data_IF_006112723892
#
_entry.id   IF_006112723892
#
_cell.length_a   1.000
_cell.length_b   1.000
_cell.length_c   1.000
_cell.angle_alpha   90.00
_cell.angle_beta   90.00
_cell.angle_gamma   90.00
#
_symmetry.space_group_name_H-M   'P 1'
#
loop_
_entity.id
_entity.type
_entity.pdbx_description
1 polymer ?
#
# COMPACT_ATOMS: atom_id res chain seq x y z
N UNK A 1 38.55 11.10 -6.99
CA UNK A 1 37.13 11.33 -6.95
C UNK A 1 36.51 9.81 -6.92
N UNK A 2 36.17 9.57 -5.95
CA UNK A 2 36.09 8.27 -4.64
C UNK A 2 34.37 8.59 -4.76
N UNK A 3 33.44 7.72 -5.32
CA UNK A 3 32.27 7.72 -5.37
C UNK A 3 32.00 6.99 -3.60
N UNK A 4 31.47 7.66 -2.20
CA UNK A 4 30.87 7.53 -1.52
C UNK A 4 29.57 6.42 -1.72
N UNK A 5 29.56 5.42 -1.90
CA UNK A 5 28.36 4.26 -2.02
C UNK A 5 28.14 4.32 -0.58
N UNK A 6 27.31 5.49 -0.17
CA UNK A 6 26.85 5.64 1.04
C UNK A 6 25.81 4.36 1.29
N UNK A 7 26.14 3.20 1.76
CA UNK A 7 25.23 2.13 2.39
C UNK A 7 24.25 2.86 2.90
N UNK A 8 23.27 2.40 2.34
CA UNK A 8 21.49 2.55 2.80
C UNK A 8 21.42 2.31 4.35
N UNK A 9 21.10 3.13 4.96
CA UNK A 9 20.28 2.73 6.58
C UNK A 9 19.80 1.94 6.44
N UNK A 10 19.57 0.94 7.76
CA UNK A 10 18.19 0.11 7.27
C UNK A 10 17.22 0.69 6.93
N UNK A 11 17.03 2.04 7.88
CA UNK A 11 16.01 3.08 7.30
C UNK A 11 15.13 3.16 5.91
N UNK A 12 16.45 3.27 5.24
CA UNK A 12 16.12 3.97 3.31
C UNK A 12 16.04 2.79 2.58
N UNK A 13 16.26 1.15 3.30
CA UNK A 13 15.65 -0.20 2.80
C UNK A 13 14.21 -0.49 3.50
N UNK A 14 14.23 0.36 4.59
CA UNK A 14 12.76 -0.22 4.90
C UNK A 14 11.81 0.86 3.94
N UNK A 15 12.06 1.81 3.70
CA UNK A 15 11.30 3.08 2.88
C UNK A 15 11.37 2.98 1.19
N UNK A 16 12.16 2.10 0.87
CA UNK A 16 11.89 1.95 -0.51
C UNK A 16 11.21 0.72 -0.74
N UNK A 17 11.99 -0.10 -0.10
CA UNK A 17 10.71 -2.17 0.24
C UNK A 17 9.02 -1.59 -0.19
N UNK A 18 8.79 -0.28 1.20
CA UNK A 18 7.59 -0.32 1.35
C UNK A 18 6.82 0.72 0.53
N UNK A 19 7.35 1.32 -0.35
CA UNK A 19 7.33 2.44 -2.21
C UNK A 19 7.34 1.35 -3.20
N UNK A 20 7.94 0.36 -3.05
CA UNK A 20 8.20 -0.58 -4.33
C UNK A 20 6.70 -1.44 -4.25
N UNK A 21 6.83 -1.99 -2.71
CA UNK A 21 5.43 -2.38 -2.26
C UNK A 21 4.01 -1.96 -2.96
N UNK A 22 3.91 -1.09 -2.61
CA UNK A 22 2.79 -0.05 -2.77
C UNK A 22 3.13 0.35 -4.41
N UNK A 23 3.82 0.43 -5.02
CA UNK A 23 3.97 0.41 -6.52
C UNK A 23 3.77 -0.41 -7.39
N UNK A 24 4.18 -1.79 -6.90
CA UNK A 24 3.27 -2.72 -7.48
C UNK A 24 2.39 -3.04 -7.26
N UNK A 25 1.53 -3.04 -6.30
CA UNK A 25 0.28 -2.80 -5.67
C UNK A 25 -0.55 -1.92 -7.02
N UNK A 26 -0.17 -0.97 -7.12
CA UNK A 26 -0.96 0.45 -7.75
C UNK A 26 -0.97 -0.23 -9.22
N UNK A 27 0.34 -0.48 -9.54
CA UNK A 27 0.24 -0.49 -10.97
C UNK A 27 -0.40 -2.04 -11.54
N UNK A 28 -0.18 -3.07 -11.01
CA UNK A 28 -0.96 -4.43 -10.82
C UNK A 28 -2.95 -3.97 -10.56
N UNK A 29 -2.93 -3.29 -9.80
CA UNK A 29 -4.43 -2.76 -9.65
C UNK A 29 -4.92 -2.02 -10.51
N UNK A 30 -4.05 -0.99 -11.06
CA UNK A 30 -4.25 -0.45 -12.64
C UNK A 30 -4.59 -1.09 -13.68
N UNK A 31 -3.54 -2.03 -14.15
CA UNK A 31 -3.35 -2.87 -15.79
C UNK A 31 -4.00 -3.69 -15.25
N UNK A 32 -4.32 -4.76 -14.45
CA UNK A 32 -4.91 -5.92 -14.42
C UNK A 32 -6.21 -5.66 -13.10
N UNK A 33 -6.85 -4.77 -13.25
CA UNK A 33 -7.72 -4.67 -12.16
C UNK A 33 -9.07 -6.22 -11.36
N UNK A 34 -9.26 -6.61 -12.32
CA UNK A 34 -9.95 -8.08 -12.25
C UNK A 34 -8.65 -9.25 -11.31
N UNK A 35 -7.75 -9.43 -12.14
CA UNK A 35 -7.22 -10.00 -11.20
C UNK A 35 -6.51 -9.46 -9.81
N UNK A 36 -5.81 -8.78 -9.74
CA UNK A 36 -5.91 -7.71 -8.20
C UNK A 36 -6.96 -7.91 -7.72
N UNK A 37 -7.81 -8.15 -7.70
CA UNK A 37 -9.17 -7.79 -6.95
C UNK A 37 -9.38 -9.51 -6.67
N UNK A 38 -9.17 -10.20 -7.48
CA UNK A 38 -8.91 -11.91 -7.18
C UNK A 38 -7.88 -12.36 -6.09
N UNK A 39 -6.89 -11.72 -6.21
CA UNK A 39 -5.87 -12.29 -5.37
C UNK A 39 -6.13 -11.40 -4.14
N UNK A 40 -6.72 -10.79 -3.59
CA UNK A 40 -7.45 -9.18 -2.54
C UNK A 40 -8.32 -10.23 -2.15
N UNK A 41 -9.01 -11.43 -2.87
CA UNK A 41 -10.04 -12.76 -2.88
C UNK A 41 -11.50 -11.71 -2.51
N UNK A 42 -11.63 -10.69 -3.15
CA UNK A 42 -12.75 -9.73 -3.44
C UNK A 42 -13.71 -10.04 -4.57
N UNK A 43 -14.81 -9.86 -4.76
CA UNK A 43 -16.03 -10.98 -5.48
C UNK A 43 -15.66 -10.05 -6.40
N UNK A 44 -16.32 -10.58 -8.37
CA UNK A 44 -16.59 -10.22 -8.58
C UNK A 44 -18.29 -9.37 -9.17
N UNK A 45 -17.88 -7.61 -8.84
CA UNK A 45 -18.86 -6.86 -8.96
C UNK A 45 -18.82 -6.19 -10.53
N UNK A 46 -19.90 -5.52 -11.12
CA UNK A 46 -20.04 -4.59 -11.97
C UNK A 46 -19.16 -3.33 -12.15
N UNK A 47 -18.70 -2.99 -11.16
CA UNK A 47 -17.96 -1.78 -10.21
C UNK A 47 -16.39 -2.16 -9.96
N UNK A 48 -16.27 -3.28 -9.77
CA UNK A 48 -15.11 -3.45 -8.96
C UNK A 48 -13.81 -2.82 -9.99
N UNK A 49 -13.80 -3.33 -11.17
CA UNK A 49 -12.48 -2.70 -11.62
C UNK A 49 -12.31 -1.19 -11.94
N UNK A 50 -13.28 -0.62 -12.15
CA UNK A 50 -12.99 1.13 -11.15
C UNK A 50 -12.93 1.17 -9.93
N UNK A 51 -13.50 0.70 -8.75
CA UNK A 51 -12.87 0.59 -7.33
C UNK A 51 -11.35 0.00 -7.31
N UNK A 52 -10.77 -0.92 -7.66
CA UNK A 52 -9.42 -1.69 -7.69
C UNK A 52 -8.63 -0.79 -8.54
N UNK A 53 -9.23 0.39 -9.57
CA UNK A 53 -7.75 1.17 -10.32
C UNK A 53 -8.21 2.53 -9.24
N UNK A 54 -9.12 2.85 -8.62
CA UNK A 54 -9.04 4.13 -7.80
C UNK A 54 -7.94 3.38 -6.88
N UNK A 55 -8.37 2.76 -6.43
CA UNK A 55 -7.55 1.83 -4.64
C UNK A 55 -6.15 1.89 -5.30
N UNK A 56 -5.65 1.29 -6.76
CA UNK A 56 -4.40 1.43 -7.28
C UNK A 56 -3.89 2.94 -7.82
N UNK A 57 -4.79 3.69 -8.00
CA UNK A 57 -3.79 5.03 -8.39
C UNK A 57 -3.63 5.70 -6.96
N UNK A 58 -4.13 5.35 -6.11
CA UNK A 58 -3.66 5.82 -4.49
C UNK A 58 -2.59 5.46 -3.83
N UNK A 59 -2.22 4.01 -4.14
CA UNK A 59 -0.64 3.06 -4.01
C UNK A 59 0.03 3.61 -4.88
N UNK A 60 -0.08 3.63 -5.99
CA UNK A 60 1.16 4.34 -7.03
C UNK A 60 1.34 5.69 -6.82
N UNK A 61 0.30 7.07 -6.48
CA UNK A 61 0.84 8.01 -5.54
C UNK A 61 1.75 8.31 -4.54
N UNK A 62 0.84 7.52 -3.78
CA UNK A 62 1.92 7.50 -2.38
C UNK A 62 3.01 7.22 -2.56
N UNK A 63 3.44 5.45 -3.35
CA UNK A 63 5.09 5.14 -3.77
C UNK A 63 5.49 5.90 -4.05
N UNK A 64 5.30 6.71 -5.19
CA UNK A 64 6.14 7.85 -6.22
C UNK A 64 6.35 9.01 -5.04
N UNK A 65 5.24 9.49 -4.18
CA UNK A 65 5.61 10.73 -3.33
C UNK A 65 6.31 10.23 -2.08
N UNK A 66 6.76 8.92 -1.61
CA UNK A 66 7.74 8.65 -0.64
C UNK A 66 9.04 8.46 -1.36
N UNK A 67 8.99 7.82 -2.75
CA UNK A 67 10.27 8.27 -3.44
C UNK A 67 10.61 8.99 -4.00
N UNK A 68 10.17 10.19 -3.67
CA UNK A 68 10.63 11.53 -3.84
C UNK A 68 11.92 11.68 -2.95
N UNK A 69 13.19 12.15 -4.00
CA UNK A 69 14.16 12.33 -2.92
C UNK A 69 14.75 13.84 -3.04
N UNK A 70 13.94 14.76 -3.36
CA UNK A 70 14.27 16.06 -3.36
C UNK A 70 13.43 16.83 -2.39
N UNK A 71 12.14 15.98 -1.76
CA UNK A 71 11.64 16.71 -0.65
C UNK A 71 11.25 15.82 0.65
N UNK A 72 11.98 15.83 1.61
CA UNK A 72 12.46 15.08 2.50
C UNK A 72 10.65 15.01 3.58
N UNK A 73 10.22 16.18 3.51
CA UNK A 73 9.07 16.83 3.93
C UNK A 73 7.72 15.86 3.12
N UNK A 74 8.10 16.33 1.70
CA UNK A 74 7.03 15.17 1.17
C UNK A 74 6.97 14.12 1.32
N UNK A 75 7.91 13.36 1.82
CA UNK A 75 8.41 11.66 2.27
C UNK A 75 7.53 11.37 3.11
N UNK A 76 8.25 12.47 4.18
CA UNK A 76 7.67 11.93 5.55
C UNK A 76 6.30 12.24 5.56
N UNK A 77 5.59 13.18 4.94
CA UNK A 77 3.92 13.10 5.06
C UNK A 77 3.09 11.97 4.33
N UNK A 78 4.22 11.64 2.87
CA UNK A 78 3.62 10.39 2.60
C UNK A 78 3.29 9.23 3.62
N UNK A 79 4.63 8.71 4.04
CA UNK A 79 4.78 7.80 4.76
C UNK A 79 3.48 7.58 5.93
N UNK A 80 3.54 8.68 6.23
CA UNK A 80 2.06 9.11 7.49
C UNK A 80 0.82 9.51 7.24
N UNK A 81 0.48 9.54 5.22
CA UNK A 81 -0.82 9.53 5.05
C UNK A 81 -1.03 7.85 4.49
N UNK A 82 0.23 7.16 3.54
CA UNK A 82 0.15 5.69 3.63
C UNK A 82 -0.72 5.34 5.17
N UNK A 83 0.64 5.23 5.75
CA UNK A 83 -0.05 4.63 7.39
C UNK A 83 -1.39 4.71 8.14
N UNK A 84 -1.89 5.97 7.86
CA UNK A 84 -3.08 6.54 8.08
C UNK A 84 -4.36 5.48 7.28
N UNK A 85 -4.21 5.94 5.53
CA UNK A 85 -4.93 4.61 4.86
C UNK A 85 -5.03 3.38 5.25
N UNK A 86 -3.84 2.75 5.22
CA UNK A 86 -3.61 1.43 5.74
C UNK A 86 -4.62 1.28 6.78
N UNK A 87 -4.26 1.90 7.69
CA UNK A 87 -5.29 1.49 9.21
C UNK A 87 -6.18 1.96 8.55
N UNK A 88 -7.10 3.08 7.84
CA UNK A 88 -8.97 3.06 7.94
C UNK A 88 -8.95 1.74 7.12
N UNK A 89 -8.12 0.98 5.71
CA UNK A 89 -8.47 0.09 4.95
C UNK A 89 -8.46 -1.54 6.06
N UNK A 90 -7.81 -1.61 7.11
CA UNK A 90 -8.12 -2.52 8.06
C UNK A 90 -9.21 -2.61 8.95
N UNK A 91 -9.53 -1.25 9.14
CA UNK A 91 -10.59 -1.06 9.53
C UNK A 91 -12.17 -0.90 8.97
N UNK A 92 -12.22 -0.52 7.55
CA UNK A 92 -12.65 -1.27 6.26
C UNK A 92 -12.69 -2.91 6.58
N UNK A 93 -12.11 -3.29 6.65
CA UNK A 93 -11.72 -4.89 6.63
C UNK A 93 -12.78 -5.62 7.63
N UNK A 94 -12.61 -4.59 9.04
CA UNK A 94 -13.01 -5.53 9.83
C UNK A 94 -14.86 -5.22 9.94
N UNK A 95 -14.92 -4.13 9.35
CA UNK A 95 -16.42 -3.70 9.01
C UNK A 95 -17.18 -4.86 8.06
N UNK A 96 -16.37 -4.66 6.89
CA UNK A 96 -16.62 -5.88 5.85
C UNK A 96 -17.06 -7.03 6.90
N UNK A 97 -15.81 -7.69 7.36
CA UNK A 97 -16.17 -8.94 8.30
C UNK A 97 -17.28 -8.79 9.21
N UNK A 98 -17.63 -8.04 9.84
CA UNK A 98 -18.36 -7.48 10.67
C UNK A 98 -19.97 -7.87 10.30
N UNK A 99 -20.40 -7.04 8.80
CA UNK A 99 -21.61 -6.84 8.05
C UNK A 99 -21.73 -8.50 7.50
N UNK A 100 -20.93 -9.30 7.33
CA UNK A 100 -20.85 -10.10 6.50
C UNK A 100 -20.73 -10.03 4.58
N UNK A 101 -20.08 -8.95 4.34
CA UNK A 101 -19.55 -8.32 2.83
C UNK A 101 -18.77 -9.07 2.70
N UNK A 102 -17.58 -9.21 3.59
CA UNK A 102 -16.28 -9.92 2.95
C UNK A 102 -15.89 -11.28 3.10
N UNK A 103 -15.80 -11.43 2.30
CA UNK A 103 -15.39 -13.37 2.21
C UNK A 103 -13.84 -13.76 3.06
N UNK A 104 -14.02 -14.67 3.85
CA UNK A 104 -12.89 -15.02 4.63
C UNK A 104 -11.48 -14.59 3.68
N UNK A 105 -11.30 -15.06 2.82
CA UNK A 105 -9.90 -15.42 1.81
C UNK A 105 -10.06 -13.61 1.93
N UNK A 106 -11.23 -12.62 1.29
CA UNK A 106 -10.61 -11.16 1.30
C UNK A 106 -10.29 -10.79 2.40
N UNK A 107 -10.87 -11.18 3.67
CA UNK A 107 -10.27 -10.53 5.31
C UNK A 107 -9.26 -11.00 5.47
N UNK A 108 -9.01 -12.22 5.05
CA UNK A 108 -7.48 -12.60 5.46
C UNK A 108 -6.50 -11.41 4.44
N UNK A 109 -6.47 -11.84 2.88
CA UNK A 109 -5.99 -11.13 1.70
C UNK A 109 -5.94 -9.41 1.92
N UNK A 110 -7.32 -8.84 1.94
CA UNK A 110 -7.29 -7.31 2.23
C UNK A 110 -7.42 -6.90 3.37
N UNK A 111 -7.63 -7.52 4.52
CA UNK A 111 -7.39 -7.15 6.16
C UNK A 111 -6.07 -7.49 6.89
N UNK A 112 -5.85 -8.55 5.94
CA UNK A 112 -4.06 -9.47 6.77
C UNK A 112 -2.85 -8.08 5.47
N UNK A 113 -3.38 -7.79 4.19
CA UNK A 113 -2.55 -7.21 3.59
C UNK A 113 -2.33 -5.52 4.22
N UNK A 114 -3.66 -4.85 4.05
CA UNK A 114 -3.59 -3.55 4.98
C UNK A 114 -2.79 -3.81 6.17
N UNK A 115 -2.69 -4.34 7.79
CA UNK A 115 -2.70 -4.66 8.60
C UNK A 115 -0.61 -4.66 8.05
N UNK A 116 0.09 -5.72 7.25
CA UNK A 116 1.61 -5.77 6.76
C UNK A 116 1.77 -4.17 5.91
N UNK A 117 0.88 -3.51 5.39
CA UNK A 117 1.51 -2.23 4.98
C UNK A 117 1.52 -1.17 6.06
N UNK A 118 0.22 -1.26 6.76
CA UNK A 118 0.83 -0.49 8.06
C UNK A 118 1.94 -1.04 8.81
N UNK A 119 1.96 -2.02 9.20
CA UNK A 119 3.31 -2.89 10.39
C UNK A 119 4.43 -2.02 9.32
N UNK A 120 4.99 -2.10 7.73
CA UNK A 120 5.69 -1.57 7.06
C UNK A 120 6.01 -0.31 7.19
N UNK A 121 4.79 0.44 7.10
CA UNK A 121 4.65 1.88 7.24
C UNK A 121 5.20 2.41 8.80
N UNK A 122 4.67 1.70 9.50
CA UNK A 122 5.69 2.32 10.98
C UNK A 122 7.35 2.08 11.20
N UNK A 123 7.53 0.81 10.66
CA UNK A 123 8.51 0.57 10.58
C UNK A 123 9.37 1.14 9.25
N UNK A 124 9.24 1.96 8.49
CA UNK A 124 9.89 2.86 7.48
C UNK A 124 9.80 4.33 7.90
N UNK A 125 8.83 5.07 9.47
CA UNK A 125 8.82 6.23 10.00
C UNK A 125 9.92 6.52 11.34
N UNK A 126 9.80 4.68 11.81
CA UNK A 126 10.13 4.35 12.96
C UNK A 126 11.83 4.72 13.08
N UNK A 127 12.08 4.85 11.79
CA UNK A 127 14.30 4.85 11.48
C UNK A 127 14.23 6.42 10.57
#
# INVERSE_FOLDING_TARGET
MRGRQQLAGPQQNNQTTFAALRFATGVSAWLAPKRAAALLGLGSDRQQPLTTRLFGSRELTLALAITDTASPRLRARALQLGLLVDTLDVIAAVHGVRRHTLSPAGAVACGGGAALFACLGLAALAG
#
